data_IF_911278455976
#
_entry.id   IF_911278455976
#
_cell.length_a   1.000
_cell.length_b   1.000
_cell.length_c   1.000
_cell.angle_alpha   90.00
_cell.angle_beta   90.00
_cell.angle_gamma   90.00
#
_symmetry.space_group_name_H-M   'P 1'
#
loop_
_entity.id
_entity.type
_entity.pdbx_description
1 polymer ?
#
# COMPACT_ATOMS: atom_id res chain seq x y z
N UNK A 1 13.77 8.46 -22.26
CA UNK A 1 12.88 8.52 -22.53
C UNK A 1 11.68 7.16 -21.94
N UNK A 2 10.69 7.91 -20.69
CA UNK A 2 10.05 6.54 -20.66
C UNK A 2 9.59 5.42 -21.13
N UNK A 3 9.16 4.33 -20.76
CA UNK A 3 8.67 3.36 -21.30
C UNK A 3 6.87 3.22 -21.55
N UNK A 4 6.36 2.91 -22.49
CA UNK A 4 5.09 2.72 -22.50
C UNK A 4 4.43 1.85 -21.17
N UNK A 5 5.43 1.22 -20.74
CA UNK A 5 5.21 0.18 -19.77
C UNK A 5 5.41 1.27 -18.59
N UNK A 6 6.43 1.72 -18.51
CA UNK A 6 6.58 2.77 -17.12
C UNK A 6 5.45 3.68 -17.10
N UNK A 7 5.02 4.28 -17.93
CA UNK A 7 3.84 5.25 -18.27
C UNK A 7 2.73 4.83 -17.67
N UNK A 8 2.47 4.00 -18.14
CA UNK A 8 0.86 2.97 -18.34
C UNK A 8 1.30 2.52 -16.36
N UNK A 9 2.43 1.96 -15.84
CA UNK A 9 2.47 1.43 -14.36
C UNK A 9 2.53 3.10 -13.71
N UNK A 10 3.01 4.18 -13.85
CA UNK A 10 2.94 5.50 -13.27
C UNK A 10 0.97 5.54 -13.15
N UNK A 11 0.62 5.80 -14.36
CA UNK A 11 -0.87 6.17 -14.20
C UNK A 11 -1.77 5.34 -13.61
N UNK A 12 -1.29 3.69 -13.33
CA UNK A 12 -2.21 3.50 -12.56
C UNK A 12 -1.72 3.70 -11.25
N UNK A 13 -0.61 3.80 -10.79
CA UNK A 13 0.20 4.17 -9.42
C UNK A 13 -0.40 5.67 -8.70
N UNK A 14 -1.24 6.42 -10.12
CA UNK A 14 -1.60 7.44 -9.49
C UNK A 14 -3.07 7.69 -9.41
N UNK A 15 -3.42 6.95 -10.16
CA UNK A 15 -4.98 6.10 -9.99
C UNK A 15 -5.09 5.55 -8.32
N UNK A 16 -4.40 4.41 -8.20
CA UNK A 16 -4.65 4.22 -6.69
C UNK A 16 -4.10 4.93 -5.87
N UNK A 17 -3.58 5.81 -5.86
CA UNK A 17 -3.13 6.62 -4.96
C UNK A 17 -4.49 7.63 -3.98
N UNK A 18 -4.58 8.11 -5.60
CA UNK A 18 -6.22 8.95 -5.68
C UNK A 18 -7.40 7.95 -4.81
N UNK A 19 -7.26 6.95 -5.26
CA UNK A 19 -8.41 5.50 -4.73
C UNK A 19 -8.25 5.39 -3.61
N UNK A 20 -7.23 5.70 -3.01
CA UNK A 20 -6.68 5.30 -1.68
C UNK A 20 -7.64 6.86 -0.67
N UNK A 21 -6.76 8.14 -1.15
CA UNK A 21 -7.67 9.30 -0.34
C UNK A 21 -9.19 9.20 -0.28
N UNK A 22 -9.66 8.13 -1.49
CA UNK A 22 -11.55 8.70 -1.48
C UNK A 22 -11.78 6.98 -1.28
N UNK A 23 -10.95 6.18 -0.33
CA UNK A 23 -11.51 5.07 0.03
C UNK A 23 -12.53 5.42 1.49
N UNK A 24 -13.51 4.89 1.09
CA UNK A 24 -14.94 4.85 2.15
C UNK A 24 -14.54 3.95 3.06
N UNK A 25 -13.96 3.20 3.31
CA UNK A 25 -13.84 2.08 4.31
C UNK A 25 -12.26 1.11 4.01
N UNK A 26 -11.79 0.73 5.19
CA UNK A 26 -10.42 0.28 5.33
C UNK A 26 -10.04 -0.87 4.33
N UNK A 27 -11.19 -1.14 4.40
CA UNK A 27 -10.69 -2.83 2.90
C UNK A 27 -10.31 -1.96 1.40
N UNK A 28 -11.08 -1.10 1.33
CA UNK A 28 -11.40 -0.40 0.23
C UNK A 28 -9.85 0.06 0.24
N UNK A 29 -9.23 0.96 1.38
CA UNK A 29 -8.48 2.08 1.53
C UNK A 29 -7.03 0.41 1.38
N UNK A 30 -7.18 -0.56 2.22
CA UNK A 30 -6.29 -1.84 1.49
C UNK A 30 -6.15 -1.91 0.51
N UNK A 31 -7.15 -2.17 -0.36
CA UNK A 31 -6.81 -2.82 -1.87
C UNK A 31 -5.84 -2.11 -2.57
N UNK A 32 -6.55 -0.46 -2.77
CA UNK A 32 -6.11 0.54 -3.15
C UNK A 32 -4.47 0.91 -2.94
N UNK A 33 -4.25 1.07 -1.66
CA UNK A 33 -3.21 0.74 -1.30
C UNK A 33 -1.92 -0.44 -1.78
N UNK A 34 -2.36 -1.71 -1.62
CA UNK A 34 -1.53 -2.53 -2.55
C UNK A 34 -1.63 -2.18 -3.90
N UNK A 35 -2.65 -2.17 -4.71
CA UNK A 35 -2.19 -1.82 -6.02
C UNK A 35 -1.33 -0.29 -6.04
N UNK A 36 -1.31 0.54 -5.52
CA UNK A 36 -0.21 1.43 -5.62
C UNK A 36 0.99 0.94 -5.28
N UNK A 37 1.37 0.06 -4.38
CA UNK A 37 2.33 -0.44 -4.21
C UNK A 37 2.82 -1.57 -5.38
N UNK A 38 2.19 -1.86 -5.83
CA UNK A 38 2.25 -3.15 -6.98
C UNK A 38 2.97 -2.38 -8.34
N UNK A 39 1.96 -1.12 -8.33
CA UNK A 39 2.62 -0.18 -9.53
C UNK A 39 3.37 0.54 -9.44
N UNK A 40 3.91 1.04 -8.55
CA UNK A 40 5.20 1.64 -7.67
C UNK A 40 6.62 0.99 -8.18
N UNK A 41 6.30 -0.41 -7.72
CA UNK A 41 7.37 -1.24 -8.12
C UNK A 41 7.55 -1.56 -9.47
N UNK A 42 6.40 -1.77 -9.78
CA UNK A 42 6.47 -1.89 -11.76
C UNK A 42 7.25 -0.80 -12.62
N UNK A 43 7.33 0.28 -11.85
CA UNK A 43 7.49 1.85 -12.52
C UNK A 43 8.99 1.69 -11.80
N UNK A 44 9.84 0.93 -10.57
CA UNK A 44 11.42 1.02 -10.49
C UNK A 44 11.54 0.00 -11.49
N UNK A 45 10.55 -0.87 -11.20
CA UNK A 45 11.38 -2.18 -12.15
C UNK A 45 11.73 -2.11 -13.49
N UNK A 46 10.90 -0.95 -13.72
CA UNK A 46 11.15 -0.31 -15.60
C UNK A 46 12.55 0.67 -15.99
N UNK A 47 13.10 0.86 -14.86
CA UNK A 47 14.41 1.26 -15.08
C UNK A 47 15.82 0.60 -16.36
N UNK A 48 15.13 -0.47 -16.67
CA UNK A 48 15.84 -1.03 -18.06
C UNK A 48 17.26 -1.45 -17.44
N UNK A 49 17.98 -1.36 -16.03
CA UNK A 49 19.02 -1.84 -15.82
C UNK A 49 19.36 -2.83 -14.85
N UNK A 50 20.46 -3.71 -14.22
CA UNK A 50 20.22 -4.62 -13.45
C UNK A 50 19.95 -3.92 -11.76
N UNK A 51 20.47 -3.02 -11.17
CA UNK A 51 20.54 -2.29 -10.35
C UNK A 51 18.68 -1.86 -10.30
N UNK A 52 18.15 -1.04 -11.07
CA UNK A 52 16.49 -1.35 -11.23
C UNK A 52 15.97 -2.25 -10.60
N UNK A 53 16.22 -3.82 -11.01
CA UNK A 53 15.38 -4.96 -11.06
C UNK A 53 15.26 -5.46 -9.40
N UNK A 54 17.01 -5.19 -9.33
CA UNK A 54 17.26 -5.61 -7.90
C UNK A 54 16.45 -4.43 -6.94
N UNK A 55 16.62 -3.23 -7.13
CA UNK A 55 15.41 -2.01 -6.32
C UNK A 55 14.21 -2.51 -6.24
N UNK A 56 13.64 -2.72 -7.27
CA UNK A 56 12.01 -2.98 -7.34
C UNK A 56 11.63 -4.47 -6.79
N UNK A 57 12.87 -5.28 -6.62
CA UNK A 57 12.49 -6.41 -5.62
C UNK A 57 12.92 -6.44 -4.22
N UNK A 58 13.46 -5.33 -3.76
CA UNK A 58 13.77 -4.89 -2.31
C UNK A 58 12.44 -4.08 -1.89
N UNK A 59 12.07 -3.26 -2.76
CA UNK A 59 10.98 -2.30 -2.75
C UNK A 59 9.70 -2.84 -2.45
N UNK A 60 9.50 -3.98 -3.92
CA UNK A 60 8.27 -4.65 -3.54
C UNK A 60 8.40 -5.67 -2.05
N UNK A 61 9.19 -6.05 -1.76
CA UNK A 61 9.29 -7.09 -0.36
C UNK A 61 9.10 -5.91 0.71
N UNK A 62 9.46 -4.50 0.91
CA UNK A 62 9.01 -4.02 1.99
C UNK A 62 7.35 -3.78 2.40
N UNK A 63 7.00 -3.36 0.71
CA UNK A 63 5.72 -3.08 0.92
C UNK A 63 4.82 -4.29 1.23
N UNK A 64 5.25 -5.77 0.72
CA UNK A 64 4.40 -6.49 1.08
C UNK A 64 4.16 -7.09 2.63
N UNK A 65 5.79 -6.65 2.74
CA UNK A 65 6.10 -6.54 4.35
C UNK A 65 5.11 -5.72 5.30
N UNK A 66 4.62 -4.81 4.63
CA UNK A 66 4.00 -3.57 5.42
C UNK A 66 2.74 -3.52 5.37
N UNK A 67 2.31 -3.95 3.78
CA UNK A 67 1.13 -4.50 3.87
C UNK A 67 0.46 -5.65 4.31
N UNK A 68 1.46 -6.80 4.91
CA UNK A 68 0.96 -7.49 5.86
C UNK A 68 1.03 -7.23 6.86
N UNK A 69 1.55 -6.03 7.71
CA UNK A 69 1.53 -5.14 8.81
C UNK A 69 -0.18 -4.68 9.26
N UNK A 70 -0.15 -4.07 8.02
CA UNK A 70 -1.17 -3.00 7.72
C UNK A 70 -2.25 -3.98 7.59
N UNK A 71 -2.73 -4.93 6.78
CA UNK A 71 -3.32 -5.82 7.63
C UNK A 71 -4.15 -6.64 8.23
N UNK A 72 -2.97 -6.96 9.13
CA UNK A 72 -3.04 -6.98 10.53
C UNK A 72 -3.78 -6.47 11.74
N UNK A 73 -3.66 -5.30 11.64
CA UNK A 73 -4.37 -3.85 11.57
C UNK A 73 -5.21 -3.58 11.45
N UNK A 74 -6.07 -3.72 10.35
CA UNK A 74 -7.08 -3.90 10.01
C UNK A 74 -7.81 -4.46 10.31
N UNK A 75 -7.78 -6.27 10.59
CA UNK A 75 -8.23 -7.21 10.96
C UNK A 75 -8.42 -7.37 12.49
N UNK A 76 -7.71 -6.51 13.04
CA UNK A 76 -7.42 -6.43 14.34
C UNK A 76 -8.70 -5.14 14.68
N UNK A 77 -8.44 -4.32 13.94
CA UNK A 77 -9.41 -3.13 14.51
C UNK A 77 -11.45 -3.67 14.23
N UNK A 78 -11.03 -4.46 13.11
CA UNK A 78 -12.48 -5.10 12.99
C UNK A 78 -12.71 -5.85 13.72
N UNK A 79 -11.66 -6.55 14.51
CA UNK A 79 -12.21 -7.40 15.65
C UNK A 79 -12.75 -6.78 16.79
N UNK A 80 -12.06 -6.00 17.09
CA UNK A 80 -12.48 -4.74 18.60
C UNK A 80 -13.54 -4.00 18.12
N UNK A 81 -13.84 -3.73 17.19
CA UNK A 81 -15.07 -2.88 16.75
C UNK A 81 -16.55 -3.20 16.05
N UNK A 82 -16.46 -4.44 15.11
CA UNK A 82 -17.29 -4.89 14.61
C UNK A 82 -17.25 -4.39 12.87
N UNK A 83 -16.99 -3.79 12.79
CA UNK A 83 -16.91 -2.66 11.60
C UNK A 83 -15.64 -2.37 10.44
N UNK A 84 -15.82 -2.17 9.35
CA UNK A 84 -14.42 -1.81 8.64
C UNK A 84 -14.31 -0.05 8.18
N UNK A 85 -15.32 0.56 8.46
CA UNK A 85 -15.51 2.00 8.57
C UNK A 85 -14.49 3.02 8.60
N UNK A 86 -14.21 3.35 8.29
CA UNK A 86 -12.87 4.73 8.16
C UNK A 86 -13.31 5.80 9.31
N UNK A 87 -13.03 5.72 10.75
CA UNK A 87 -13.09 6.48 11.84
C UNK A 87 -12.10 7.22 12.56
N UNK A 88 -12.09 8.21 13.28
CA UNK A 88 -10.85 7.79 14.28
C UNK A 88 -10.93 7.29 14.99
N UNK A 89 -9.33 6.90 14.55
CA UNK A 89 -8.33 5.69 15.55
C UNK A 89 -7.46 6.52 16.20
N UNK A 90 -8.08 6.32 17.24
CA UNK A 90 -6.95 6.18 18.41
C UNK A 90 -5.74 5.24 18.55
N UNK A 91 -4.87 5.07 19.07
CA UNK A 91 -3.25 4.48 19.19
C UNK A 91 -3.55 4.25 20.18
N UNK A 92 -4.05 3.60 20.95
CA UNK A 92 -4.61 3.21 22.36
C UNK A 92 -4.83 1.08 22.30
N UNK A 93 -4.42 1.08 21.17
CA UNK A 93 -4.54 -0.94 21.11
C UNK A 93 -3.34 -1.13 19.81
N UNK A 94 -2.87 -1.83 20.31
CA UNK A 94 -1.88 -3.14 19.27
C UNK A 94 -2.22 -3.02 17.87
N UNK A 95 -3.69 -3.34 17.35
CA UNK A 95 -3.99 -3.23 16.23
C UNK A 95 -4.04 -1.79 15.40
N UNK A 96 -4.25 -0.44 16.14
CA UNK A 96 -4.04 0.87 15.40
C UNK A 96 -2.71 0.96 15.36
N UNK A 97 -1.58 0.69 16.15
CA UNK A 97 -0.49 0.55 16.22
C UNK A 97 0.21 -0.29 15.01
N UNK A 98 -0.64 -1.21 14.61
CA UNK A 98 -0.06 -2.16 13.14
C UNK A 98 -0.38 -1.63 12.13
N UNK A 99 -1.71 -0.97 12.35
CA UNK A 99 -2.48 -0.05 11.29
C UNK A 99 -1.07 0.69 10.64
N UNK A 100 -1.08 1.67 11.48
CA UNK A 100 -0.19 2.86 11.53
C UNK A 100 1.20 2.36 11.18
N UNK A 101 1.71 1.42 11.72
CA UNK A 101 3.27 1.03 11.32
C UNK A 101 3.69 0.34 9.70
N UNK A 102 2.00 -0.36 9.46
CA UNK A 102 2.23 -0.94 8.04
C UNK A 102 1.86 0.57 7.08
N UNK A 103 0.90 1.57 7.45
CA UNK A 103 1.15 2.60 6.52
C UNK A 103 2.29 2.97 6.51
N UNK A 104 3.09 3.47 7.52
CA UNK A 104 4.62 4.14 7.48
C UNK A 104 5.48 3.41 6.79
N UNK A 105 5.95 1.94 6.67
CA UNK A 105 6.74 1.26 6.05
C UNK A 105 6.22 1.58 4.46
N UNK A 106 5.08 1.52 3.87
CA UNK A 106 4.73 1.26 2.56
C UNK A 106 5.35 2.95 1.99
#
# INVERSE_FOLDING_TARGET
>A
QASRFELSAAYAYAASAVAVCFAGDLISLFVFWELMALFSTLVVAAGNHPAARQAAVRYGVLHLFGGVVMMLGIVGIMGQTGSVDIRAIALDSVAAWLLLTGVLIN
#
